data_IF_293643885493
#
_entry.id   IF_293643885493
#
_cell.length_a   1.000
_cell.length_b   1.000
_cell.length_c   1.000
_cell.angle_alpha   90.00
_cell.angle_beta   90.00
_cell.angle_gamma   90.00
#
_symmetry.space_group_name_H-M   'P 1'
#
loop_
_entity.id
_entity.type
_entity.pdbx_description
1 polymer ?
#
# COMPACT_ATOMS: atom_id res chain seq x y z
N UNK A 1 1.86 13.77 -1.53
CA UNK A 1 2.57 14.26 -0.66
C UNK A 1 3.36 15.47 -0.68
N UNK A 2 4.08 16.09 0.30
CA UNK A 2 5.07 17.31 -0.36
C UNK A 2 6.60 16.44 -0.34
N UNK A 3 7.11 16.66 -1.49
CA UNK A 3 8.32 15.95 -1.55
C UNK A 3 9.30 16.67 -0.64
N UNK A 4 10.26 16.41 0.03
CA UNK A 4 11.89 16.64 0.46
C UNK A 4 13.01 17.07 -0.22
N UNK A 5 12.85 15.85 -1.77
CA UNK A 5 14.10 15.83 -2.21
C UNK A 5 13.66 16.62 -3.74
N UNK A 6 14.68 16.87 -4.44
CA UNK A 6 14.66 17.37 -5.86
C UNK A 6 14.69 15.95 -6.68
N UNK A 7 13.86 15.99 -8.00
CA UNK A 7 13.77 15.65 -9.52
C UNK A 7 15.38 15.32 -9.61
N UNK A 8 15.57 16.15 -9.54
CA UNK A 8 17.28 16.00 -10.68
C UNK A 8 17.69 15.01 -9.58
N UNK A 9 19.17 14.28 -9.83
CA UNK A 9 19.96 14.29 -9.19
C UNK A 9 21.47 14.10 -9.39
N UNK A 10 22.40 14.21 -8.08
CA UNK A 10 23.40 14.45 -8.89
C UNK A 10 24.00 13.64 -9.84
N UNK A 11 25.23 14.08 -10.22
CA UNK A 11 25.91 13.33 -11.26
C UNK A 11 26.17 12.09 -11.04
N UNK A 12 26.63 11.07 -9.49
CA UNK A 12 26.69 10.28 -8.94
C UNK A 12 25.42 9.23 -8.76
N UNK A 13 24.32 10.10 -9.17
CA UNK A 13 23.02 9.30 -8.91
C UNK A 13 22.12 9.97 -7.38
N UNK A 14 23.28 10.09 -6.23
CA UNK A 14 22.54 10.61 -5.29
C UNK A 14 21.64 11.02 -5.46
N UNK A 15 20.30 11.26 -4.48
CA UNK A 15 19.06 11.93 -4.27
C UNK A 15 19.59 13.53 -3.21
N UNK A 16 19.28 14.72 -4.06
CA UNK A 16 19.22 16.02 -3.56
C UNK A 16 17.91 16.60 -2.54
N UNK A 17 18.55 16.78 -1.49
CA UNK A 17 17.31 17.33 -0.42
C UNK A 17 17.13 18.92 -0.70
N UNK A 18 15.29 19.36 -1.17
CA UNK A 18 15.52 20.73 -0.66
C UNK A 18 15.72 21.88 -0.01
N UNK A 19 15.70 21.62 1.18
CA UNK A 19 16.72 21.84 2.01
C UNK A 19 18.39 21.41 2.71
N UNK A 20 18.97 22.41 3.12
CA UNK A 20 19.97 21.72 3.83
C UNK A 20 19.93 20.59 5.09
N UNK A 21 20.37 19.94 4.92
CA UNK A 21 20.28 18.58 5.94
C UNK A 21 21.21 18.34 7.19
N UNK A 22 22.28 18.77 7.03
CA UNK A 22 23.61 18.25 7.46
C UNK A 22 24.54 18.95 7.52
N UNK A 23 25.29 19.83 8.59
CA UNK A 23 27.02 20.43 8.81
C UNK A 23 27.74 19.24 8.79
N UNK A 24 27.97 19.14 7.15
CA UNK A 24 29.35 18.29 7.26
C UNK A 24 30.31 17.01 7.70
N UNK A 25 29.52 16.29 8.97
CA UNK A 25 29.46 15.38 9.48
C UNK A 25 29.19 14.05 9.17
N UNK A 26 28.05 13.64 8.69
CA UNK A 26 27.34 12.69 8.31
C UNK A 26 26.88 12.17 7.05
N UNK A 27 27.58 13.38 5.70
CA UNK A 27 27.49 13.37 4.56
C UNK A 27 27.13 11.99 3.64
N UNK A 28 27.87 10.34 4.05
CA UNK A 28 27.65 9.65 3.57
C UNK A 28 26.61 8.99 3.89
N UNK A 29 26.31 8.87 5.04
CA UNK A 29 24.73 8.29 5.50
C UNK A 29 23.75 9.40 5.08
N UNK A 30 24.10 10.21 4.96
CA UNK A 30 22.54 11.13 4.64
C UNK A 30 22.28 11.08 3.45
N UNK A 31 23.49 11.12 2.50
CA UNK A 31 23.11 10.90 0.61
C UNK A 31 22.35 9.16 0.63
N UNK A 32 22.74 8.35 1.49
CA UNK A 32 21.91 6.83 1.24
C UNK A 32 20.41 7.56 1.60
N UNK A 33 20.46 7.79 2.70
CA UNK A 33 19.01 8.08 3.18
C UNK A 33 18.28 8.98 1.93
N UNK A 34 18.62 10.28 1.77
CA UNK A 34 18.19 11.03 0.26
C UNK A 34 18.08 10.09 -0.62
N UNK A 35 18.88 9.59 -1.16
CA UNK A 35 18.86 8.47 -2.37
C UNK A 35 17.86 7.73 -2.47
N UNK A 36 17.37 6.97 -1.28
CA UNK A 36 16.06 5.77 -0.85
C UNK A 36 14.72 6.48 -0.89
N UNK A 37 14.70 7.93 -0.24
CA UNK A 37 13.85 8.99 -0.32
C UNK A 37 13.13 9.04 -1.43
N UNK A 38 14.06 9.65 -2.10
CA UNK A 38 14.15 10.20 -3.76
C UNK A 38 13.58 9.22 -4.46
N UNK A 39 13.97 8.08 -4.21
CA UNK A 39 13.03 6.77 -4.97
C UNK A 39 11.90 6.64 -4.70
N UNK A 40 11.70 6.62 -3.54
CA UNK A 40 10.27 6.42 -3.13
C UNK A 40 8.75 7.49 -3.61
N UNK A 41 9.63 8.61 -3.27
CA UNK A 41 8.94 9.86 -3.65
C UNK A 41 8.57 9.65 -5.15
N UNK A 42 9.51 8.90 -6.09
CA UNK A 42 9.94 8.96 -7.35
C UNK A 42 8.55 7.94 -7.91
N UNK A 43 8.45 6.34 -6.97
CA UNK A 43 7.95 5.45 -7.13
C UNK A 43 6.32 5.89 -6.69
N UNK A 44 5.87 6.98 -5.92
CA UNK A 44 4.93 7.30 -5.26
C UNK A 44 4.32 8.31 -6.42
N UNK A 45 4.48 9.17 -7.20
CA UNK A 45 4.74 9.92 -8.04
C UNK A 45 3.83 9.30 -9.34
N UNK A 46 4.98 7.93 -9.61
CA UNK A 46 4.92 7.11 -10.98
C UNK A 46 3.24 6.09 -10.98
N UNK A 47 2.90 6.00 -9.12
CA UNK A 47 1.97 5.35 -8.79
C UNK A 47 2.30 3.59 -8.98
N UNK A 48 3.51 3.68 -8.48
CA UNK A 48 3.97 2.18 -8.78
C UNK A 48 4.52 1.62 -7.02
N UNK A 49 3.90 2.86 -6.44
CA UNK A 49 3.97 2.62 -4.81
C UNK A 49 2.64 1.86 -4.63
N UNK A 50 2.22 0.95 -4.32
CA UNK A 50 0.74 0.28 -3.83
C UNK A 50 0.69 1.04 -2.81
N UNK A 51 -0.49 1.60 -2.46
CA UNK A 51 -1.00 2.61 -1.05
C UNK A 51 -2.13 1.01 -1.03
N UNK A 52 -2.09 0.27 -0.63
CA UNK A 52 -2.64 -0.63 0.33
C UNK A 52 -3.86 0.41 0.81
N UNK A 53 -5.22 -0.19 0.78
CA UNK A 53 -6.14 0.38 0.94
C UNK A 53 -6.55 0.98 2.22
N UNK A 54 -5.49 0.21 3.37
CA UNK A 54 -5.37 -0.08 4.74
C UNK A 54 -3.95 0.60 5.54
N UNK A 55 -4.21 1.11 6.24
CA UNK A 55 -2.44 1.41 7.37
C UNK A 55 -2.24 -0.09 7.98
N UNK A 56 -1.01 -0.29 7.62
CA UNK A 56 -0.17 -1.43 8.45
C UNK A 56 -1.02 -1.45 9.88
N UNK A 57 -0.78 -3.42 9.77
CA UNK A 57 -1.60 -3.56 11.35
C UNK A 57 -3.31 -3.24 11.09
N UNK A 58 -3.85 -2.78 10.10
CA UNK A 58 -5.66 -2.68 10.09
C UNK A 58 -6.02 -4.27 10.14
N UNK A 59 -6.81 -5.25 10.61
CA UNK A 59 -7.66 -6.21 10.46
C UNK A 59 -8.41 -6.11 8.94
N UNK A 60 -8.20 -7.31 7.85
CA UNK A 60 -9.12 -7.07 7.09
C UNK A 60 -9.37 -8.29 6.48
N UNK A 61 -10.68 -8.29 6.24
CA UNK A 61 -11.84 -10.01 6.40
C UNK A 61 -12.16 -10.00 4.26
N UNK A 62 -12.26 -11.33 4.49
CA UNK A 62 -12.15 -11.81 3.25
C UNK A 62 -13.16 -13.19 2.79
N UNK A 63 -14.34 -12.82 1.39
CA UNK A 63 -15.50 -13.92 1.66
C UNK A 63 -14.83 -14.97 1.09
N UNK A 64 -14.84 -16.19 1.32
CA UNK A 64 -14.50 -17.30 0.95
C UNK A 64 -15.52 -18.04 0.76
N UNK A 65 -15.72 -18.89 -0.82
CA UNK A 65 -16.97 -19.34 -1.47
C UNK A 65 -17.04 -18.69 -2.81
N UNK A 66 -17.27 -19.71 -3.39
CA UNK A 66 -18.17 -19.53 -4.57
C UNK A 66 -19.71 -18.71 -4.63
N UNK A 67 -20.23 -17.58 -4.77
CA UNK A 67 -21.71 -17.32 -4.88
C UNK A 67 -22.37 -17.94 -5.66
N UNK A 68 -23.26 -18.48 -4.98
CA UNK A 68 -24.61 -19.65 -5.24
C UNK A 68 -23.71 -20.92 -5.33
N UNK A 69 -23.21 -21.28 -5.16
CA UNK A 69 -22.63 -22.37 -5.20
C UNK A 69 -22.06 -23.45 -3.91
N UNK A 70 -21.80 -22.66 -2.80
CA UNK A 70 -20.65 -23.32 -1.92
C UNK A 70 -21.18 -22.30 -1.10
N UNK A 71 -21.36 -22.20 0.25
CA UNK A 71 -21.70 -21.57 1.64
C UNK A 71 -20.65 -20.53 1.72
N UNK A 72 -21.07 -19.26 1.55
CA UNK A 72 -19.53 -18.43 1.77
C UNK A 72 -19.62 -18.11 3.29
N UNK A 73 -18.11 -17.98 3.61
CA UNK A 73 -17.25 -17.82 5.01
C UNK A 73 -16.79 -16.25 4.74
N UNK A 74 -16.65 -16.01 6.11
CA UNK A 74 -15.80 -14.56 6.33
C UNK A 74 -14.55 -15.19 7.19
N UNK A 75 -13.35 -14.94 6.78
CA UNK A 75 -12.48 -15.08 7.48
C UNK A 75 -11.53 -14.32 7.26
N UNK A 76 -10.28 -13.87 8.31
CA UNK A 76 -9.29 -12.88 8.87
C UNK A 76 -8.16 -13.34 7.86
N UNK A 77 -7.49 -12.54 6.97
CA UNK A 77 -6.72 -13.08 6.20
C UNK A 77 -5.48 -12.27 6.59
N UNK A 78 -4.16 -12.47 6.21
CA UNK A 78 -2.39 -12.05 6.49
C UNK A 78 -1.93 -12.20 4.96
N UNK A 79 -1.65 -11.05 4.63
CA UNK A 79 -1.53 -10.67 3.28
C UNK A 79 0.48 -10.98 3.02
N UNK A 80 0.46 -11.21 2.06
CA UNK A 80 1.74 -11.44 1.35
C UNK A 80 1.97 -10.39 0.40
N UNK A 81 3.33 -9.68 0.10
CA UNK A 81 3.29 -8.95 -0.83
C UNK A 81 2.92 -9.60 -2.38
N UNK A 82 2.88 -10.89 -2.26
CA UNK A 82 2.40 -11.99 -3.75
C UNK A 82 0.92 -11.36 -3.49
N UNK A 83 -0.02 -11.08 -2.91
CA UNK A 83 -1.42 -11.17 -2.86
C UNK A 83 -1.72 -9.65 -3.07
N UNK A 84 -1.01 -8.80 -3.61
CA UNK A 84 -1.23 -7.61 -3.80
C UNK A 84 -2.52 -7.12 -4.89
N UNK A 85 -2.69 -8.35 -5.69
CA UNK A 85 -3.21 -7.71 -6.86
C UNK A 85 -4.70 -8.32 -6.92
N UNK A 86 -5.02 -8.89 -5.32
CA UNK A 86 -6.05 -9.55 -4.86
C UNK A 86 -6.81 -8.96 -4.40
N UNK A 87 -5.92 -7.08 -4.13
CA UNK A 87 -6.72 -6.11 -3.07
C UNK A 87 -7.91 -5.39 -3.45
N UNK A 88 -9.39 -5.74 -3.24
CA UNK A 88 -10.19 -4.72 -3.39
C UNK A 88 -11.38 -5.23 -4.11
N UNK A 89 -10.95 -7.10 -4.64
CA UNK A 89 -11.93 -7.47 -5.38
C UNK A 89 -13.05 -8.24 -4.87
N UNK A 90 -12.27 -8.48 -3.08
CA UNK A 90 -13.06 -9.85 -2.67
C UNK A 90 -12.31 -9.50 -1.06
N UNK A 91 -12.03 -8.16 -1.09
CA UNK A 91 -11.09 -7.89 0.25
C UNK A 91 -11.88 -6.76 1.13
N UNK A 92 -12.58 -6.92 2.55
CA UNK A 92 -13.22 -5.86 3.15
C UNK A 92 -12.43 -5.66 4.43
N UNK A 93 -12.83 -3.93 4.88
CA UNK A 93 -11.83 -3.57 5.80
C UNK A 93 -12.34 -3.91 7.28
N UNK A 94 -13.62 -4.39 7.33
CA UNK A 94 -14.30 -4.75 8.53
C UNK A 94 -15.25 -5.79 8.57
N UNK A 95 -15.54 -6.68 9.57
CA UNK A 95 -16.16 -7.96 9.59
C UNK A 95 -17.44 -7.07 8.90
N UNK A 96 -18.00 -6.24 9.53
CA UNK A 96 -19.38 -5.73 9.18
C UNK A 96 -19.61 -4.97 7.62
N UNK A 97 -18.39 -4.84 7.16
CA UNK A 97 -18.61 -4.46 5.46
C UNK A 97 -18.95 -6.14 5.20
N UNK A 98 -17.61 -6.86 5.36
CA UNK A 98 -17.54 -7.97 4.60
C UNK A 98 -18.84 -8.84 4.95
N UNK A 99 -20.03 -8.73 6.00
CA UNK A 99 -21.19 -9.50 6.39
C UNK A 99 -22.17 -8.42 5.33
N UNK A 100 -22.10 -7.44 5.32
CA UNK A 100 -23.05 -6.76 4.71
C UNK A 100 -22.84 -6.82 3.33
N UNK A 101 -21.56 -7.21 2.52
CA UNK A 101 -21.78 -7.72 0.95
C UNK A 101 -22.19 -9.01 1.10
N UNK A 102 -21.92 -9.43 2.23
CA UNK A 102 -22.31 -11.34 1.91
C UNK A 102 -23.94 -11.36 1.49
N UNK A 103 -24.46 -10.19 2.51
CA UNK A 103 -26.13 -10.53 2.83
C UNK A 103 -26.62 -9.87 1.22
N UNK A 104 -25.88 -8.86 0.61
CA UNK A 104 -26.43 -8.48 -0.44
C UNK A 104 -25.77 -9.75 -1.74
N UNK A 105 -24.67 -10.21 -1.29
CA UNK A 105 -24.52 -11.32 -2.71
C UNK A 105 -26.01 -12.46 -2.56
N UNK A 106 -26.41 -12.58 -1.11
CA UNK A 106 -27.38 -13.87 -0.78
C UNK A 106 -28.86 -13.33 -1.56
N UNK A 107 -28.98 -12.32 -1.09
CA UNK A 107 -30.12 -11.20 -1.79
C UNK A 107 -30.45 -11.02 -3.11
N UNK A 108 -29.26 -10.58 -3.87
CA UNK A 108 -29.11 -10.50 -5.07
C UNK A 108 -29.78 -12.10 -6.17
N UNK A 109 -30.36 -12.40 -5.11
CA UNK A 109 -31.22 -13.67 -5.70
C UNK A 109 -32.63 -13.47 -5.51
N UNK A 110 -32.88 -11.98 -6.38
CA UNK A 110 -34.47 -12.02 -6.77
C UNK A 110 -34.48 -11.74 -8.51
#
# INVERSE_FOLDING_TARGET
MERLTERERNVDGTGVAKEEITDGLLKPFADKILTKLAVYEDLEEQGLLVRLPCKVGTEVYYILGIPNKTPCTIDKCVFKLSDIDKIGESLFLTREEAEKKLEEMKNDKA
#
